data_IF_293404380768
#
_entry.id   IF_293404380768
#
_cell.length_a   1.000
_cell.length_b   1.000
_cell.length_c   1.000
_cell.angle_alpha   90.00
_cell.angle_beta   90.00
_cell.angle_gamma   90.00
#
_symmetry.space_group_name_H-M   'P 1'
#
loop_
_entity.id
_entity.type
_entity.pdbx_description
1 polymer ?
#
# COMPACT_ATOMS: atom_id res chain seq x y z
N UNK A 1 0.07 0.40 8.57
CA UNK A 1 -1.45 1.24 9.00
C UNK A 1 -2.45 0.68 8.35
N UNK A 2 -3.42 0.14 8.78
CA UNK A 2 -4.71 -0.52 8.16
C UNK A 2 -5.66 0.98 7.57
N UNK A 3 -5.45 0.82 6.10
CA UNK A 3 -6.37 1.59 5.54
C UNK A 3 -8.02 1.90 6.24
N UNK A 4 -8.58 3.01 7.06
CA UNK A 4 -9.61 2.94 7.91
C UNK A 4 -11.09 2.50 6.79
N UNK A 5 -10.85 2.97 5.38
CA UNK A 5 -11.66 2.50 4.42
C UNK A 5 -12.21 0.91 4.36
N UNK A 6 -11.12 0.03 4.34
CA UNK A 6 -11.33 -1.66 4.26
C UNK A 6 -12.53 -1.78 5.45
N UNK A 7 -11.96 -1.68 6.72
CA UNK A 7 -12.77 -1.61 8.03
C UNK A 7 -14.11 -1.01 8.04
N UNK A 8 -14.25 0.01 7.98
CA UNK A 8 -15.35 0.46 7.72
C UNK A 8 -16.01 -0.08 7.14
N UNK A 9 -15.52 -0.17 5.79
CA UNK A 9 -16.54 -0.89 4.50
C UNK A 9 -16.88 -2.01 4.67
N UNK A 10 -16.17 -2.87 5.36
CA UNK A 10 -16.24 -4.37 5.77
C UNK A 10 -17.67 -4.08 7.09
N UNK A 11 -17.48 -3.09 7.72
CA UNK A 11 -18.66 -2.88 8.60
C UNK A 11 -20.12 -2.79 8.05
N UNK A 12 -20.06 -1.15 6.95
CA UNK A 12 -21.17 -1.47 6.10
C UNK A 12 -21.55 -2.38 5.67
N UNK A 13 -21.00 -3.50 5.02
CA UNK A 13 -21.61 -4.54 4.40
C UNK A 13 -22.10 -5.88 5.14
N UNK A 14 -21.70 -6.01 6.68
CA UNK A 14 -22.50 -6.51 7.61
C UNK A 14 -24.02 -5.90 7.73
N UNK A 15 -24.29 -4.75 7.25
CA UNK A 15 -26.01 -4.19 7.83
C UNK A 15 -26.81 -4.58 6.61
N UNK A 16 -26.22 -5.45 5.80
CA UNK A 16 -26.79 -5.78 4.08
C UNK A 16 -26.97 -7.22 4.22
N UNK A 17 -26.08 -8.10 5.79
CA UNK A 17 -26.05 -9.54 5.85
C UNK A 17 -27.78 -9.78 5.61
N UNK A 18 -28.33 -10.87 4.92
CA UNK A 18 -29.24 -11.54 4.84
C UNK A 18 -29.24 -13.38 5.42
N UNK A 19 -30.03 -13.23 6.81
CA UNK A 19 -30.22 -14.60 6.76
C UNK A 19 -30.49 -16.27 6.08
N UNK A 20 -31.24 -15.82 5.56
CA UNK A 20 -32.02 -16.41 4.18
C UNK A 20 -31.19 -16.22 2.88
N UNK A 21 -31.18 -16.72 2.14
CA UNK A 21 -29.92 -16.58 0.91
C UNK A 21 -29.78 -17.83 0.03
N UNK A 22 -29.65 -17.48 -1.17
CA UNK A 22 -29.43 -18.53 -2.09
C UNK A 22 -28.22 -18.62 -2.38
N UNK A 23 -27.51 -17.77 -2.98
CA UNK A 23 -26.22 -16.68 -3.30
C UNK A 23 -25.26 -16.29 -2.83
N UNK A 24 -24.13 -16.04 -2.40
CA UNK A 24 -23.45 -15.29 -1.75
C UNK A 24 -23.36 -14.18 -3.13
N UNK A 25 -22.79 -12.69 -2.62
CA UNK A 25 -22.90 -11.75 -3.15
C UNK A 25 -20.96 -11.45 -2.47
N UNK A 26 -20.65 -11.54 -3.45
CA UNK A 26 -19.08 -10.88 -3.78
C UNK A 26 -18.78 -9.52 -3.75
N UNK A 27 -18.33 -8.93 -3.11
CA UNK A 27 -18.12 -7.20 -3.20
C UNK A 27 -16.62 -7.19 -3.51
N UNK A 28 -16.33 -6.58 -4.64
CA UNK A 28 -14.97 -6.40 -4.72
C UNK A 28 -14.97 -4.46 -4.39
N UNK A 29 -13.76 -3.76 -3.76
CA UNK A 29 -13.86 -2.47 -3.64
C UNK A 29 -12.13 -2.29 -3.90
N UNK A 30 -12.54 -1.14 -5.37
CA UNK A 30 -11.22 -0.38 -5.77
C UNK A 30 -10.91 0.81 -5.33
N UNK A 31 -9.64 1.17 -5.28
CA UNK A 31 -10.03 2.94 -5.00
C UNK A 31 -8.37 3.65 -5.36
N UNK A 32 -8.26 4.57 -5.05
CA UNK A 32 -7.38 5.58 -5.28
C UNK A 32 -6.92 6.77 -4.39
N UNK A 33 -6.25 7.01 -3.90
CA UNK A 33 -5.79 8.23 -2.98
C UNK A 33 -5.39 9.44 -3.38
N UNK A 34 -5.84 10.34 -2.90
CA UNK A 34 -6.94 10.85 -1.71
C UNK A 34 -7.87 10.36 -1.60
N UNK A 35 -8.60 10.02 -0.86
CA UNK A 35 -9.70 9.77 -0.52
C UNK A 35 -10.17 10.76 0.62
N UNK A 36 -11.62 11.90 0.94
CA UNK A 36 -11.61 12.46 2.20
C UNK A 36 -12.46 11.76 3.04
N UNK A 37 -11.88 10.58 3.81
CA UNK A 37 -13.11 10.03 4.33
C UNK A 37 -13.79 10.16 5.32
N UNK A 38 -15.01 11.32 5.48
CA UNK A 38 -15.87 11.21 6.47
C UNK A 38 -17.33 10.76 6.56
N UNK A 39 -18.10 11.30 7.61
CA UNK A 39 -18.91 10.68 7.61
C UNK A 39 -20.08 10.69 6.21
N UNK A 40 -19.83 12.03 6.10
CA UNK A 40 -20.55 12.09 4.52
C UNK A 40 -20.35 11.02 3.48
N UNK A 41 -19.34 10.84 3.18
CA UNK A 41 -18.66 9.74 2.11
C UNK A 41 -18.93 8.39 2.69
N UNK A 42 -19.21 7.84 3.61
CA UNK A 42 -19.72 6.62 4.44
C UNK A 42 -20.81 6.29 4.00
N UNK A 43 -22.19 7.64 4.38
CA UNK A 43 -23.48 7.93 4.82
C UNK A 43 -23.64 7.49 2.69
N UNK A 44 -22.70 8.22 1.81
CA UNK A 44 -22.88 7.88 0.45
C UNK A 44 -22.87 6.44 -0.13
N UNK A 45 -21.77 6.27 0.63
CA UNK A 45 -21.26 4.40 0.20
C UNK A 45 -22.45 3.81 0.37
N UNK A 46 -23.68 3.87 1.48
CA UNK A 46 -24.55 3.59 2.00
C UNK A 46 -25.62 3.00 1.23
N UNK A 47 -25.73 4.50 0.75
CA UNK A 47 -26.82 5.24 -0.14
C UNK A 47 -26.83 4.20 -1.69
N UNK A 48 -25.69 4.16 -2.08
CA UNK A 48 -25.44 4.01 -3.53
C UNK A 48 -25.48 1.80 -3.38
N UNK A 49 -24.87 1.80 -2.12
CA UNK A 49 -25.08 0.17 -2.02
C UNK A 49 -26.42 -0.49 -2.32
N UNK A 50 -27.22 0.52 -1.13
CA UNK A 50 -28.80 0.16 -0.86
C UNK A 50 -29.71 0.66 -2.11
N UNK A 51 -28.98 1.23 -2.76
CA UNK A 51 -29.87 1.73 -4.01
C UNK A 51 -30.01 0.61 -5.27
N UNK A 52 -28.38 -0.14 -5.34
CA UNK A 52 -28.07 -1.11 -6.63
C UNK A 52 -28.05 -2.33 -6.46
N UNK A 53 -27.75 -2.55 -4.58
CA UNK A 53 -28.18 -3.94 -4.44
C UNK A 53 -29.60 -4.66 -4.90
N UNK A 54 -30.34 -4.35 -5.06
CA UNK A 54 -31.78 -4.47 -5.53
C UNK A 54 -31.34 -4.81 -6.68
N UNK A 55 -31.14 -4.39 -7.49
CA UNK A 55 -30.97 -4.18 -9.15
C UNK A 55 -29.73 -5.36 -10.07
N UNK A 56 -28.82 -6.24 -8.43
CA UNK A 56 -27.77 -6.90 -9.06
C UNK A 56 -28.52 -8.32 -9.54
N UNK A 57 -28.68 -8.81 -10.60
CA UNK A 57 -28.54 -9.58 -11.45
C UNK A 57 -27.62 -10.77 -11.71
N UNK A 58 -26.24 -10.20 -12.05
CA UNK A 58 -25.37 -10.61 -12.44
C UNK A 58 -24.01 -9.88 -12.02
N UNK A 59 -23.42 -9.17 -12.21
CA UNK A 59 -22.73 -8.57 -11.85
C UNK A 59 -23.15 -6.32 -12.37
N UNK A 60 -22.82 -6.01 -11.13
CA UNK A 60 -22.48 -4.52 -10.90
C UNK A 60 -21.42 -3.54 -10.67
N UNK A 61 -21.52 -2.35 -11.60
CA UNK A 61 -19.95 -1.66 -10.78
C UNK A 61 -20.65 -0.66 -10.88
N UNK A 62 -20.41 -0.17 -9.37
CA UNK A 62 -20.83 1.16 -9.23
C UNK A 62 -19.76 2.62 -8.74
N UNK A 63 -19.69 3.84 -9.34
CA UNK A 63 -18.64 4.57 -9.16
C UNK A 63 -19.19 5.16 -8.66
N UNK A 64 -18.64 5.34 -7.22
CA UNK A 64 -19.11 6.10 -5.92
C UNK A 64 -18.37 7.75 -6.13
N UNK A 65 -17.47 8.02 -6.46
CA UNK A 65 -16.62 8.45 -6.66
C UNK A 65 -15.42 8.49 -7.78
N UNK A 66 -14.82 9.46 -7.83
CA UNK A 66 -13.21 9.16 -9.43
C UNK A 66 -12.58 8.38 -8.88
N UNK A 67 -12.28 7.87 -7.86
CA UNK A 67 -11.00 7.52 -6.83
C UNK A 67 -12.06 6.31 -6.52
N UNK A 68 -13.06 6.00 -6.43
CA UNK A 68 -13.78 4.70 -5.70
C UNK A 68 -15.09 4.19 -6.68
N UNK A 69 -14.39 2.85 -7.14
CA UNK A 69 -15.29 1.48 -7.68
C UNK A 69 -15.66 0.50 -6.56
N UNK A 70 -17.06 0.58 -6.47
CA UNK A 70 -17.25 -1.16 -5.72
C UNK A 70 -18.10 -1.72 -6.91
N UNK A 71 -17.52 -3.10 -7.01
CA UNK A 71 -18.45 -3.82 -8.03
C UNK A 71 -18.86 -5.08 -7.18
N UNK A 72 -19.88 -6.15 -7.80
CA UNK A 72 -20.77 -6.53 -6.98
C UNK A 72 -20.88 -7.84 -7.99
N UNK A 73 -21.21 -8.83 -7.25
CA UNK A 73 -21.32 -10.48 -8.10
C UNK A 73 -21.94 -11.28 -6.81
N UNK A 74 -23.10 -11.99 -7.62
CA UNK A 74 -23.16 -13.31 -7.22
C UNK A 74 -22.37 -14.22 -7.30
N UNK A 75 -22.19 -15.19 -6.41
CA UNK A 75 -21.32 -16.45 -6.47
C UNK A 75 -21.70 -17.82 -7.03
N UNK A 76 -21.52 -18.55 -7.59
CA UNK A 76 -21.95 -19.67 -8.15
C UNK A 76 -22.27 -20.41 -7.31
N UNK A 77 -21.67 -20.17 -6.17
CA UNK A 77 -21.80 -21.06 -4.92
C UNK A 77 -22.38 -20.78 -3.46
N UNK A 78 -23.23 -21.07 -2.73
CA UNK A 78 -23.27 -20.16 -1.56
C UNK A 78 -22.05 -20.67 -0.50
N UNK A 79 -21.70 -19.26 -0.16
CA UNK A 79 -21.03 -19.31 0.83
C UNK A 79 -21.10 -19.37 2.66
N UNK A 80 -20.30 -19.23 3.42
CA UNK A 80 -21.13 -18.85 5.23
C UNK A 80 -21.50 -17.88 5.34
N UNK A 81 -21.86 -16.63 4.47
CA UNK A 81 -22.29 -15.41 4.35
C UNK A 81 -23.01 -14.83 3.10
N UNK A 82 -24.03 -14.29 3.57
CA UNK A 82 -24.54 -13.82 2.47
C UNK A 82 -24.16 -13.05 1.73
N UNK A 83 -23.27 -11.95 2.06
CA UNK A 83 -21.95 -10.91 1.57
C UNK A 83 -20.73 -11.23 1.81
N UNK A 84 -20.12 -11.00 0.68
CA UNK A 84 -18.35 -10.98 1.22
C UNK A 84 -17.42 -10.28 0.80
N UNK A 85 -16.64 -9.34 1.39
CA UNK A 85 -15.60 -9.11 0.92
C UNK A 85 -14.27 -9.72 0.10
N UNK A 86 -14.60 -9.43 -1.13
CA UNK A 86 -13.77 -10.71 -1.86
C UNK A 86 -12.50 -10.15 -1.99
N UNK A 87 -12.36 -8.80 -2.60
CA UNK A 87 -10.94 -8.46 -2.99
C UNK A 87 -11.12 -6.21 -2.53
N UNK A 88 -10.11 -6.14 -1.94
CA UNK A 88 -9.63 -4.89 -1.68
C UNK A 88 -8.54 -4.29 -2.35
N UNK A 89 -8.76 -3.62 -3.30
CA UNK A 89 -7.55 -3.00 -4.10
C UNK A 89 -7.38 -1.55 -4.01
N UNK A 90 -6.18 -1.25 -3.53
CA UNK A 90 -5.56 0.11 -3.37
C UNK A 90 -4.43 -0.17 -4.15
N UNK A 91 -4.60 1.61 -5.31
CA UNK A 91 -4.26 1.49 -6.57
C UNK A 91 -2.86 2.16 -5.87
N UNK A 92 -3.23 3.36 -4.69
CA UNK A 92 -1.72 3.38 -3.99
C UNK A 92 -1.23 2.81 -2.73
N UNK A 93 -1.05 1.86 -2.67
CA UNK A 93 -0.91 1.11 -2.14
C UNK A 93 0.55 0.53 -3.09
N UNK A 94 1.57 1.32 -2.80
CA UNK A 94 2.75 0.82 -3.11
C UNK A 94 3.52 -1.38 -2.88
N UNK A 95 2.58 -1.58 -2.75
CA UNK A 95 2.93 -3.32 -2.61
C UNK A 95 3.93 -3.27 -1.04
N UNK A 96 4.62 -4.19 -1.32
CA UNK A 96 5.81 -4.54 -0.50
C UNK A 96 7.04 -3.62 -0.84
N UNK A 97 6.95 -2.48 -1.68
CA UNK A 97 8.14 -2.13 -2.06
C UNK A 97 8.93 -1.62 -0.88
N UNK A 98 8.61 -1.53 -0.21
CA UNK A 98 9.53 -0.29 1.48
C UNK A 98 10.03 -1.86 1.99
N UNK A 99 9.62 -2.77 2.23
CA UNK A 99 9.39 -4.25 2.72
C UNK A 99 10.76 -4.56 2.04
N UNK A 100 10.62 -4.46 0.53
CA UNK A 100 11.66 -5.13 -0.29
C UNK A 100 13.04 -3.94 -0.86
N UNK A 101 12.71 -2.97 -0.37
CA UNK A 101 14.15 -2.14 -0.34
C UNK A 101 14.84 -2.27 1.22
N UNK A 102 13.75 -2.53 1.83
CA UNK A 102 14.56 -2.65 3.35
C UNK A 102 15.91 -4.07 3.52
N UNK A 103 14.85 -5.00 2.88
CA UNK A 103 16.17 -5.99 2.74
C UNK A 103 16.74 -6.17 1.69
N UNK A 104 16.54 -5.62 0.59
CA UNK A 104 18.01 -5.08 -0.18
C UNK A 104 19.05 -4.24 0.44
N UNK A 105 18.73 -3.76 0.98
CA UNK A 105 19.56 -2.36 1.96
C UNK A 105 20.47 -3.34 2.93
N UNK A 106 19.95 -4.06 3.28
CA UNK A 106 20.70 -4.41 4.51
C UNK A 106 21.81 -5.94 4.15
N UNK A 107 21.45 -6.35 2.32
CA UNK A 107 22.50 -6.94 2.16
C UNK A 107 23.33 -5.79 1.13
N UNK A 108 22.84 -5.20 0.91
CA UNK A 108 23.85 -4.47 -0.06
C UNK A 108 24.76 -3.40 0.35
N UNK A 109 24.74 -3.10 1.49
CA UNK A 109 24.94 -2.21 2.40
C UNK A 109 26.35 -2.97 3.16
N UNK A 110 26.13 -4.20 3.92
CA UNK A 110 27.83 -4.50 3.94
C UNK A 110 28.32 -5.51 2.89
N UNK A 111 27.68 -5.57 2.21
CA UNK A 111 28.55 -5.94 0.82
C UNK A 111 29.34 -4.48 0.05
N UNK A 112 28.74 -3.40 0.02
CA UNK A 112 29.66 -1.98 -0.11
C UNK A 112 30.38 -1.89 0.50
N UNK A 113 30.37 -2.50 2.01
CA UNK A 113 31.70 -1.78 3.19
C UNK A 113 32.63 -2.33 3.10
N UNK A 114 32.50 -4.11 2.63
CA UNK A 114 33.52 -4.62 2.05
C UNK A 114 34.32 -4.84 0.90
N UNK A 115 33.58 -3.91 -0.07
CA UNK A 115 34.22 -3.53 -1.04
C UNK A 115 35.36 -1.90 -0.51
N UNK A 116 34.73 -1.35 0.14
CA UNK A 116 35.56 0.27 0.30
C UNK A 116 36.28 -0.36 1.44
N UNK A 117 36.24 -1.24 2.14
CA UNK A 117 37.31 -1.58 3.65
C UNK A 117 38.34 -0.84 3.17
N UNK A 118 39.39 -1.02 2.26
CA UNK A 118 40.36 -0.59 1.92
C UNK A 118 40.90 0.68 2.01
N UNK A 119 40.12 1.28 1.91
CA UNK A 119 40.10 3.05 1.89
C UNK A 119 39.35 3.89 2.87
N UNK A 120 39.21 3.13 3.83
CA UNK A 120 38.31 3.55 4.89
C UNK A 120 39.70 4.49 5.10
N UNK A 121 40.61 4.74 5.62
CA UNK A 121 41.43 5.45 6.26
C UNK A 121 41.45 6.99 4.87
N UNK A 122 41.30 7.19 3.64
CA UNK A 122 41.22 7.71 2.69
C UNK A 122 40.55 9.12 2.69
N UNK A 123 38.82 8.48 3.30
CA UNK A 123 38.37 9.57 2.72
C UNK A 123 37.30 9.50 4.44
N UNK A 124 37.04 11.43 4.70
CA UNK A 124 36.95 11.58 5.94
C UNK A 124 35.20 11.46 5.68
N UNK A 125 34.53 11.65 4.43
CA UNK A 125 33.20 11.05 4.96
C UNK A 125 32.90 10.56 3.85
N UNK A 126 31.96 9.27 3.73
CA UNK A 126 31.59 8.07 3.17
C UNK A 126 30.57 8.08 2.63
N UNK A 127 29.83 8.53 1.23
CA UNK A 127 28.47 8.42 0.91
C UNK A 127 28.18 6.90 -0.14
N UNK A 128 27.06 6.64 0.28
CA UNK A 128 26.17 5.26 -0.72
C UNK A 128 25.02 6.00 -1.41
N UNK A 129 25.30 5.86 -2.35
CA UNK A 129 24.23 6.60 -3.47
C UNK A 129 23.89 5.22 -4.40
N UNK A 130 22.30 4.45 -4.12
CA UNK A 130 21.70 3.49 -4.55
C UNK A 130 21.29 3.94 -5.64
N UNK A 131 20.81 3.19 -6.93
CA UNK A 131 19.63 3.47 -8.02
C UNK A 131 18.99 2.58 -7.52
N UNK A 132 17.59 3.40 -7.24
CA UNK A 132 16.40 2.62 -6.79
C UNK A 132 15.36 2.06 -7.87
N UNK A 133 16.22 0.60 -8.67
CA UNK A 133 14.80 0.23 -9.24
C UNK A 133 13.55 -0.84 -8.88
N UNK A 134 13.74 -0.81 -7.78
CA UNK A 134 12.35 -1.23 -7.14
C UNK A 134 11.20 -0.30 -6.80
N UNK A 135 11.29 0.38 -6.52
CA UNK A 135 10.12 1.74 -6.11
C UNK A 135 10.31 2.39 -7.49
N UNK A 136 11.38 2.73 -8.28
CA UNK A 136 11.46 3.85 -8.99
C UNK A 136 11.46 5.07 -8.56
N UNK A 137 11.44 5.50 -7.72
CA UNK A 137 11.23 6.60 -6.63
C UNK A 137 10.08 6.68 -5.71
N UNK A 138 10.26 6.79 -4.32
CA UNK A 138 9.56 6.53 -3.21
C UNK A 138 8.60 8.19 -3.10
N UNK A 139 7.19 7.76 -2.96
CA UNK A 139 6.50 8.63 -2.01
C UNK A 139 6.73 9.56 -0.87
N UNK A 140 5.83 9.84 -0.74
CA UNK A 140 5.84 10.60 0.98
C UNK A 140 5.76 9.43 2.09
N UNK A 141 4.21 8.62 1.36
CA UNK A 141 4.05 7.72 2.34
C UNK A 141 5.13 6.34 2.34
N UNK A 142 5.80 6.04 1.19
CA UNK A 142 6.79 5.32 1.17
C UNK A 142 8.03 5.67 1.85
N UNK A 143 8.51 6.79 2.07
CA UNK A 143 9.21 7.24 2.60
C UNK A 143 8.83 7.51 4.25
N UNK A 144 7.68 7.55 4.78
CA UNK A 144 7.52 7.72 6.45
C UNK A 144 7.39 6.44 6.57
N UNK A 145 7.19 5.20 6.00
CA UNK A 145 7.07 3.61 5.81
C UNK A 145 8.72 3.26 6.00
N UNK A 146 9.35 3.64 5.15
CA UNK A 146 10.84 3.58 4.95
C UNK A 146 11.60 3.84 6.25
N UNK A 147 11.27 5.32 7.00
CA UNK A 147 11.55 6.01 8.27
C UNK A 147 11.02 4.96 9.43
N UNK A 148 10.40 4.62 9.58
CA UNK A 148 9.44 3.48 10.29
C UNK A 148 10.15 2.32 10.72
N UNK A 149 11.03 1.67 9.92
CA UNK A 149 12.05 0.43 9.90
C UNK A 149 12.83 0.64 10.37
N UNK A 150 13.79 -0.80 11.65
CA UNK A 150 14.76 -0.36 12.42
C UNK A 150 15.85 0.13 11.16
N UNK A 151 16.87 1.03 12.21
CA UNK A 151 17.97 1.93 11.33
C UNK A 151 18.58 0.90 11.08
N UNK A 152 19.26 0.89 9.39
CA UNK A 152 20.82 -0.18 9.34
C UNK A 152 22.06 0.30 10.05
N UNK A 153 22.59 -0.22 10.23
CA UNK A 153 23.91 -0.22 11.08
C UNK A 153 25.15 0.24 9.95
N UNK A 154 25.55 0.97 9.94
CA UNK A 154 26.58 1.27 8.56
C UNK A 154 27.98 2.05 9.01
N UNK A 155 29.17 1.97 8.26
CA UNK A 155 30.11 2.91 8.21
C UNK A 155 30.11 4.25 7.70
N UNK A 156 28.93 3.94 6.66
CA UNK A 156 28.83 4.72 5.32
C UNK A 156 27.79 6.30 6.04
N UNK A 157 28.24 7.31 6.09
CA UNK A 157 27.73 9.19 6.60
C UNK A 157 26.71 9.18 6.05
N UNK A 158 25.98 8.78 4.67
CA UNK A 158 24.96 8.76 4.16
C UNK A 158 24.73 7.53 3.15
N UNK A 159 23.38 7.20 2.97
CA UNK A 159 22.85 5.66 2.46
C UNK A 159 21.58 7.12 1.44
N UNK A 160 21.98 6.58 0.31
CA UNK A 160 20.80 7.50 -0.22
C UNK A 160 20.54 6.96 -2.24
N UNK A 161 18.94 7.05 -1.97
CA UNK A 161 17.98 6.51 -2.70
C UNK A 161 18.30 7.19 -3.94
N UNK A 162 18.30 6.72 -5.32
CA UNK A 162 17.75 7.46 -6.52
C UNK A 162 16.87 7.47 -7.72
N UNK A 163 15.80 7.64 -7.47
CA UNK A 163 15.20 6.85 -9.62
C UNK A 163 16.10 6.98 -10.82
N UNK A 164 15.81 6.33 -11.24
CA UNK A 164 16.74 6.03 -12.72
C UNK A 164 15.67 6.91 -13.37
N UNK A 165 14.51 6.85 -13.17
CA UNK A 165 13.28 7.60 -13.94
C UNK A 165 13.57 9.66 -13.73
N UNK A 166 13.77 9.90 -12.46
CA UNK A 166 13.99 11.20 -12.38
C UNK A 166 15.07 11.40 -11.20
N UNK A 167 16.23 12.00 -11.86
CA UNK A 167 17.40 11.98 -10.39
C UNK A 167 17.08 13.17 -9.54
N UNK A 168 16.12 13.87 -9.71
CA UNK A 168 15.32 14.58 -8.52
C UNK A 168 14.61 14.39 -7.41
N UNK A 169 14.80 12.89 -7.83
CA UNK A 169 13.95 11.67 -6.69
C UNK A 169 15.14 11.43 -5.86
N UNK A 170 15.38 11.71 -5.06
CA UNK A 170 16.54 11.52 -3.78
C UNK A 170 15.83 11.27 -2.89
N UNK A 171 15.64 10.41 -2.11
CA UNK A 171 15.46 9.81 -0.51
C UNK A 171 16.98 9.44 0.23
N UNK A 172 16.93 10.12 0.97
CA UNK A 172 18.25 9.64 2.39
C UNK A 172 17.56 8.72 3.24
N UNK A 173 18.17 7.63 3.85
CA UNK A 173 17.60 6.30 4.30
C UNK A 173 18.46 6.23 5.26
N UNK A 174 17.06 7.01 6.46
CA UNK A 174 17.76 6.65 8.14
C UNK A 174 18.35 5.66 8.87
N UNK A 175 19.40 6.27 9.14
CA UNK A 175 20.61 4.90 9.37
C UNK A 175 21.27 4.93 10.58
N UNK A 176 21.86 4.12 11.31
CA UNK A 176 22.46 4.35 12.61
C UNK A 176 24.02 4.33 12.17
N UNK A 177 24.50 5.02 12.06
CA UNK A 177 26.25 4.93 12.01
C UNK A 177 27.20 4.72 13.26
N UNK A 178 27.90 3.85 12.63
CA UNK A 178 29.07 3.00 13.33
C UNK A 178 30.27 4.02 12.95
N UNK A 179 30.68 4.29 14.28
CA UNK A 179 32.35 5.06 13.99
C UNK A 179 33.19 3.68 14.33
#
# INVERSE_FOLDING_TARGET
>A
MHFKLVQKFTNILKEFEIDDYDQTIIVSVSYGRPLKLNSRFFKQIKEEIQTHFPLLNKELSIQIHINLEIRLWRSDQKLNKSIILGTAKDYDSGGFIVSEIYKNLKLIIPEKEEKIKKYHSDFKERWLVLVDYIGYGLDTIDIQQLNSVPKIKTIFYKVILVSPLDITRVVEVEIEQCL
#
